data_IF_325984901294
#
_entry.id   IF_325984901294
#
_cell.length_a   1.000
_cell.length_b   1.000
_cell.length_c   1.000
_cell.angle_alpha   90.00
_cell.angle_beta   90.00
_cell.angle_gamma   90.00
#
_symmetry.space_group_name_H-M   'P 1'
#
loop_
_entity.id
_entity.type
_entity.pdbx_description
1 polymer ?
#
# COMPACT_ATOMS: atom_id res chain seq x y z
N UNK A 1 18.57 -10.31 -5.93
CA UNK A 1 18.86 -11.52 -4.99
C UNK A 1 19.04 -10.26 -3.60
N UNK A 2 18.01 -10.90 -2.94
CA UNK A 2 18.11 -10.60 -1.50
C UNK A 2 18.91 -11.10 -0.50
N UNK A 3 19.51 -10.33 0.13
CA UNK A 3 20.37 -10.93 0.87
C UNK A 3 20.20 -11.14 2.58
N UNK A 4 19.94 -12.24 2.63
CA UNK A 4 19.32 -13.00 3.59
C UNK A 4 19.83 -13.61 4.61
N UNK A 5 20.77 -12.96 5.60
CA UNK A 5 21.54 -12.92 6.43
C UNK A 5 21.50 -12.35 7.71
N UNK A 6 20.98 -13.64 8.67
CA UNK A 6 20.50 -13.20 9.90
C UNK A 6 19.37 -12.64 10.46
N UNK A 7 19.26 -11.59 11.35
CA UNK A 7 17.48 -11.48 11.69
C UNK A 7 16.44 -10.56 10.69
N UNK A 8 17.09 -10.85 9.62
CA UNK A 8 16.17 -10.58 8.14
C UNK A 8 15.46 -11.56 7.63
N UNK A 9 16.47 -12.77 8.00
CA UNK A 9 15.56 -13.97 7.22
C UNK A 9 14.75 -14.74 8.76
N UNK A 10 14.61 -14.12 9.45
CA UNK A 10 13.41 -14.72 10.44
C UNK A 10 12.12 -13.87 10.18
N UNK A 11 11.98 -12.75 9.69
CA UNK A 11 11.51 -11.97 9.69
C UNK A 11 10.65 -12.44 7.96
N UNK A 12 10.99 -13.53 7.58
CA UNK A 12 10.05 -13.95 6.33
C UNK A 12 9.27 -14.62 6.63
N UNK A 13 9.07 -15.31 7.54
CA UNK A 13 8.15 -16.01 8.28
C UNK A 13 6.91 -14.70 8.65
N UNK A 14 5.45 -15.08 8.38
CA UNK A 14 4.55 -14.45 8.30
C UNK A 14 4.27 -13.88 9.70
N UNK A 15 3.95 -14.71 10.38
CA UNK A 15 3.84 -14.39 11.87
C UNK A 15 4.93 -13.58 12.78
N UNK A 16 6.44 -13.61 12.70
CA UNK A 16 7.48 -12.70 13.07
C UNK A 16 7.06 -11.27 12.47
N UNK A 17 7.11 -11.43 11.10
CA UNK A 17 6.77 -10.22 10.22
C UNK A 17 5.22 -9.61 11.00
N UNK A 18 4.50 -10.09 11.08
CA UNK A 18 3.12 -9.52 11.89
C UNK A 18 3.34 -9.26 13.30
N UNK A 19 4.06 -10.01 14.20
CA UNK A 19 4.49 -9.90 15.44
C UNK A 19 5.18 -8.55 15.44
N UNK A 20 6.54 -8.23 14.58
CA UNK A 20 7.04 -7.26 14.26
C UNK A 20 6.05 -5.22 14.12
N UNK A 21 5.55 -5.75 13.24
CA UNK A 21 4.55 -4.61 12.36
C UNK A 21 3.49 -4.72 13.99
N UNK A 22 3.23 -5.44 14.75
CA UNK A 22 2.34 -5.19 15.84
C UNK A 22 3.55 -4.51 16.89
N UNK A 23 4.06 -4.42 17.28
CA UNK A 23 5.02 -4.17 18.00
C UNK A 23 5.60 -2.22 18.04
N UNK A 24 5.69 -2.00 16.54
CA UNK A 24 5.94 -1.12 16.01
C UNK A 24 5.24 -0.24 15.85
N UNK A 25 3.75 -0.64 16.07
CA UNK A 25 2.44 0.38 16.43
C UNK A 25 1.87 0.31 14.52
N UNK A 26 2.25 -0.31 13.30
CA UNK A 26 2.05 -0.28 12.03
C UNK A 26 0.41 -0.19 12.02
N UNK A 27 -0.33 -1.49 12.81
CA UNK A 27 -1.92 -1.71 12.83
C UNK A 27 -2.76 -0.60 12.94
N UNK A 28 -2.03 0.49 14.14
CA UNK A 28 -2.38 1.62 14.29
C UNK A 28 -2.39 2.93 13.51
N UNK A 29 -1.38 2.77 12.73
CA UNK A 29 -1.11 3.75 11.79
C UNK A 29 -2.16 3.29 10.38
N UNK A 30 -2.05 2.22 10.27
CA UNK A 30 -3.19 1.54 9.22
C UNK A 30 -4.52 1.93 9.47
N UNK A 31 -4.93 1.72 10.69
CA UNK A 31 -5.72 2.49 10.97
C UNK A 31 -6.58 3.85 10.82
N UNK A 32 -5.66 4.24 11.10
CA UNK A 32 -5.30 5.94 10.73
C UNK A 32 -5.13 6.35 9.45
N UNK A 33 -4.86 5.74 8.53
CA UNK A 33 -4.69 5.79 7.18
C UNK A 33 -6.29 5.19 6.59
N UNK A 34 -6.52 4.07 6.73
CA UNK A 34 -7.77 3.66 6.48
C UNK A 34 -9.12 4.57 6.99
N UNK A 35 -9.30 5.35 8.21
CA UNK A 35 -10.19 6.39 8.70
C UNK A 35 -10.64 7.09 7.49
N UNK A 36 -8.99 7.77 7.54
CA UNK A 36 -8.57 9.03 6.84
C UNK A 36 -8.80 9.07 5.59
N UNK A 37 -8.23 8.29 4.72
CA UNK A 37 -7.79 8.16 3.13
C UNK A 37 -8.61 7.32 2.36
N UNK A 38 -8.46 5.78 3.03
CA UNK A 38 -9.60 4.91 2.50
C UNK A 38 -10.69 5.22 2.15
N UNK A 39 -11.43 5.65 3.12
CA UNK A 39 -13.11 5.92 3.02
C UNK A 39 -13.74 4.79 2.27
N UNK A 40 -13.34 3.24 2.38
CA UNK A 40 -14.41 2.83 1.76
C UNK A 40 -15.02 2.68 2.36
N UNK A 41 -16.40 2.15 1.82
CA UNK A 41 -18.01 1.57 1.87
C UNK A 41 -18.40 0.53 1.91
N UNK A 42 -19.52 -0.28 2.28
CA UNK A 42 -20.01 -1.85 1.84
C UNK A 42 -20.13 -1.40 0.46
N UNK A 43 -20.46 -2.43 0.16
CA UNK A 43 -20.57 -2.76 -1.52
C UNK A 43 -19.52 -2.63 -2.00
N UNK A 44 -18.19 -1.70 -1.77
CA UNK A 44 -17.23 -0.83 -3.01
C UNK A 44 -16.33 -2.17 -3.20
N UNK A 45 -15.75 -1.86 -4.33
CA UNK A 45 -14.59 -2.59 -4.72
C UNK A 45 -13.25 -2.28 -4.30
N UNK A 46 -12.40 -2.87 -3.59
CA UNK A 46 -10.91 -2.29 -3.34
C UNK A 46 -10.03 -3.09 -3.85
N UNK A 47 -9.22 -2.85 -4.54
CA UNK A 47 -8.19 -3.65 -5.27
C UNK A 47 -6.75 -3.29 -4.07
N UNK A 48 -5.66 -4.19 -4.20
CA UNK A 48 -4.85 -4.56 -2.78
C UNK A 48 -3.77 -4.77 -3.84
N UNK A 49 -2.72 -4.07 -4.14
CA UNK A 49 -1.48 -4.25 -5.33
C UNK A 49 -0.27 -4.88 -4.06
N UNK A 50 0.27 -5.67 -3.91
CA UNK A 50 1.28 -6.28 -3.35
C UNK A 50 0.84 -6.59 -1.54
N UNK A 51 -0.48 -7.15 -1.37
CA UNK A 51 -1.32 -7.57 -0.43
C UNK A 51 -1.08 -8.05 0.41
N UNK A 52 0.51 -8.66 0.53
CA UNK A 52 0.84 -9.70 1.39
C UNK A 52 -0.13 -10.90 2.10
N UNK A 53 -0.25 -10.88 3.43
CA UNK A 53 -1.13 -12.02 3.79
C UNK A 53 -2.39 -11.37 4.22
N UNK A 54 -2.87 -10.38 3.44
CA UNK A 54 -3.97 -9.56 3.79
C UNK A 54 -4.35 -8.91 4.72
N UNK A 55 -2.87 -8.34 5.42
CA UNK A 55 -3.20 -7.52 6.91
C UNK A 55 -4.59 -6.37 6.72
N UNK A 56 -4.65 -5.56 5.13
CA UNK A 56 -5.44 -4.64 5.03
C UNK A 56 -6.38 -4.88 5.23
N UNK A 57 -7.17 -5.76 5.28
CA UNK A 57 -8.66 -6.39 5.30
C UNK A 57 -8.81 -6.01 6.10
N UNK A 58 -8.71 -6.39 7.45
CA UNK A 58 -9.02 -5.92 8.58
C UNK A 58 -9.37 -4.86 9.05
N UNK A 59 -8.68 -3.72 8.41
CA UNK A 59 -9.01 -2.37 8.05
C UNK A 59 -10.27 -1.76 7.49
N UNK A 60 -10.84 -2.47 6.66
CA UNK A 60 -12.05 -1.78 6.11
C UNK A 60 -13.44 -2.68 5.99
N UNK A 61 -14.35 -1.73 5.80
CA UNK A 61 -15.20 -2.35 6.74
C UNK A 61 -16.13 -3.52 6.00
N UNK A 62 -17.21 -4.10 7.06
CA UNK A 62 -17.66 -5.34 6.49
C UNK A 62 -18.47 -5.25 5.16
N UNK A 63 -18.87 -6.16 4.21
CA UNK A 63 -19.24 -5.79 2.66
C UNK A 63 -18.76 -5.64 1.74
N UNK A 64 -17.17 -4.85 2.08
CA UNK A 64 -16.31 -4.27 0.83
C UNK A 64 -16.26 -5.77 -0.29
N UNK A 65 -15.83 -5.73 -1.12
CA UNK A 65 -15.64 -6.14 -2.31
C UNK A 65 -13.85 -6.28 -2.49
N UNK A 66 -13.13 -7.11 -1.97
CA UNK A 66 -11.45 -6.95 -2.16
C UNK A 66 -10.82 -8.20 -2.75
N UNK A 67 -10.36 -7.75 -3.81
CA UNK A 67 -9.48 -8.35 -4.53
C UNK A 67 -7.68 -7.51 -3.83
N UNK A 68 -6.77 -8.47 -3.33
CA UNK A 68 -5.84 -9.00 -3.34
C UNK A 68 -4.87 -9.46 -4.09
N UNK A 69 -3.50 -8.90 -4.86
CA UNK A 69 -2.41 -9.77 -5.11
C UNK A 69 -1.09 -9.69 -4.82
N UNK A 70 -0.53 -10.96 -5.14
CA UNK A 70 1.40 -10.68 -4.18
C UNK A 70 2.05 -11.30 -4.88
N UNK A 71 3.24 -11.42 -5.66
CA UNK A 71 4.28 -12.24 -5.88
C UNK A 71 4.32 -13.85 -4.98
N UNK A 72 3.81 -13.61 -3.52
CA UNK A 72 4.47 -14.27 -2.88
C UNK A 72 3.43 -15.28 -2.82
N UNK A 73 3.26 -16.71 -3.18
CA UNK A 73 2.54 -17.74 -2.93
C UNK A 73 2.07 -18.10 -1.91
N UNK A 74 3.52 -18.09 -0.80
CA UNK A 74 3.03 -18.36 0.93
C UNK A 74 2.09 -17.12 1.55
N UNK A 75 2.41 -16.01 0.97
CA UNK A 75 1.77 -14.63 1.86
C UNK A 75 0.13 -14.70 1.05
N UNK A 76 0.03 -15.37 -0.42
CA UNK A 76 -1.05 -15.60 -0.69
C UNK A 76 -1.76 -16.37 0.11
N UNK A 77 -1.56 -18.09 -0.08
CA UNK A 77 -1.56 -19.20 0.95
C UNK A 77 -2.23 -18.72 2.16
N UNK A 78 -1.31 -17.67 3.12
CA UNK A 78 -2.10 -17.49 4.10
C UNK A 78 -3.08 -16.73 4.21
N UNK A 79 -3.21 -15.64 3.43
CA UNK A 79 -4.28 -14.43 3.39
C UNK A 79 -5.77 -15.63 2.68
N UNK A 80 -5.41 -16.57 1.93
CA UNK A 80 -6.73 -17.64 1.67
C UNK A 80 -7.28 -18.08 2.55
N UNK A 81 -6.13 -18.67 3.43
CA UNK A 81 -6.61 -19.47 5.10
C UNK A 81 -7.37 -18.62 5.89
N UNK A 82 -6.73 -17.31 6.10
CA UNK A 82 -7.50 -16.05 7.55
C UNK A 82 -8.61 -15.60 6.70
N UNK A 83 -8.95 -15.68 5.17
CA UNK A 83 -10.50 -15.46 4.95
C UNK A 83 -11.57 -16.28 4.01
N UNK A 84 -10.52 -18.19 4.47
CA UNK A 84 -11.55 -18.81 4.02
C UNK A 84 -13.13 -18.65 4.45
N UNK A 85 -14.14 -18.77 2.96
CA UNK A 85 -15.43 -18.80 3.63
C UNK A 85 -16.15 -17.15 3.55
N UNK A 86 -15.27 -16.31 3.16
CA UNK A 86 -15.63 -14.98 2.98
C UNK A 86 -15.78 -14.87 1.28
N UNK A 87 -16.88 -14.59 0.36
CA UNK A 87 -17.11 -14.63 -0.79
C UNK A 87 -16.58 -13.35 -0.84
N UNK A 88 -16.36 -12.02 -0.77
CA UNK A 88 -16.29 -11.20 -0.74
C UNK A 88 -14.95 -10.60 -0.75
N UNK A 89 -13.76 -11.44 -0.65
CA UNK A 89 -12.47 -11.51 -0.04
C UNK A 89 -11.60 -12.62 -1.54
N UNK A 90 -11.19 -12.03 -2.40
CA UNK A 90 -10.59 -12.69 -3.11
C UNK A 90 -8.70 -12.67 -3.06
N UNK A 91 -7.61 -13.61 -3.48
CA UNK A 91 -6.55 -13.22 -3.55
C UNK A 91 -5.76 -13.85 -4.33
N UNK A 92 -5.02 -13.79 -5.23
CA UNK A 92 -4.37 -13.98 -6.64
C UNK A 92 -2.85 -13.67 -6.16
N UNK A 93 -2.33 -14.86 -7.16
CA UNK A 93 -0.95 -15.26 -6.69
C UNK A 93 -0.79 -14.50 -8.42
N UNK A 94 0.76 -13.47 -8.40
CA UNK A 94 0.61 -12.67 -9.78
C UNK A 94 1.33 -11.25 -9.43
N UNK A 95 2.39 -10.70 -10.50
CA UNK A 95 2.66 -9.52 -10.34
C UNK A 95 1.88 -8.42 -11.46
N UNK A 96 2.47 -7.29 -10.68
CA UNK A 96 1.80 -5.99 -11.58
C UNK A 96 2.26 -5.90 -13.01
N UNK A 97 3.61 -6.54 -13.44
CA UNK A 97 3.42 -6.89 -15.23
C UNK A 97 2.91 -7.74 -15.85
N UNK A 98 2.32 -8.70 -15.19
CA UNK A 98 1.34 -9.75 -15.79
C UNK A 98 0.06 -9.20 -16.27
N UNK A 99 -0.52 -8.68 -14.80
CA UNK A 99 -1.64 -7.83 -14.61
C UNK A 99 -2.12 -6.75 -15.72
N UNK A 100 -1.12 -5.97 -15.83
CA UNK A 100 -1.13 -4.74 -17.00
C UNK A 100 -1.46 -4.94 -18.28
N UNK A 101 -0.81 -6.45 -18.56
CA UNK A 101 -1.40 -6.95 -19.77
C UNK A 101 -2.36 -7.56 -20.32
N UNK A 102 -3.25 -8.00 -18.78
CA UNK A 102 -4.39 -8.71 -19.09
C UNK A 102 -4.77 -8.56 -17.40
N UNK A 103 -5.86 -7.27 -17.43
CA UNK A 103 -6.20 -7.17 -16.21
C UNK A 103 -6.97 -8.29 -15.70
N UNK A 104 -7.50 -8.44 -14.93
CA UNK A 104 -8.08 -9.57 -14.37
C UNK A 104 -9.28 -8.61 -14.45
N UNK A 105 -10.77 -9.59 -14.52
CA UNK A 105 -12.43 -8.78 -14.51
C UNK A 105 -12.46 -8.48 -12.97
N UNK A 106 -12.03 -8.85 -11.92
CA UNK A 106 -12.49 -8.73 -10.77
C UNK A 106 -11.88 -7.08 -10.04
N UNK A 107 -10.31 -7.11 -10.38
CA UNK A 107 -9.44 -6.00 -10.36
C UNK A 107 -10.22 -4.58 -11.06
N UNK A 108 -11.28 -4.73 -12.08
CA UNK A 108 -11.73 -3.95 -12.65
C UNK A 108 -12.50 -2.98 -12.06
N UNK A 109 -12.66 -1.89 -12.55
CA UNK A 109 -13.58 -0.63 -12.21
C UNK A 109 -14.01 -0.78 -10.22
N UNK A 110 -12.57 -0.90 -9.90
CA UNK A 110 -12.67 -0.71 -8.16
C UNK A 110 -12.40 0.84 -7.51
N UNK A 111 -12.95 1.51 -7.12
CA UNK A 111 -13.59 2.49 -6.23
C UNK A 111 -12.47 2.64 -5.55
N UNK A 112 -11.31 1.74 -4.96
CA UNK A 112 -10.59 2.21 -4.32
C UNK A 112 -9.31 1.22 -4.86
N UNK A 113 -7.93 1.88 -4.87
CA UNK A 113 -7.18 1.30 -4.87
C UNK A 113 -5.68 1.51 -4.10
N UNK A 114 -5.40 0.33 -3.40
CA UNK A 114 -4.39 0.64 -2.36
C UNK A 114 -2.86 -0.35 -2.64
N UNK A 115 -1.99 0.85 -2.13
CA UNK A 115 -0.69 0.11 -2.10
C UNK A 115 -0.14 0.24 -1.05
N UNK A 116 0.03 -0.37 0.30
CA UNK A 116 0.55 -0.58 1.14
C UNK A 116 2.00 -0.72 1.72
N UNK A 117 3.18 -0.14 1.87
CA UNK A 117 4.48 -0.70 1.60
C UNK A 117 4.79 -1.51 0.53
N UNK A 118 4.44 -1.08 -0.36
CA UNK A 118 5.04 -1.57 -2.02
C UNK A 118 6.03 -1.23 -2.64
N UNK A 119 5.69 -0.16 -2.62
CA UNK A 119 6.57 0.88 -3.65
C UNK A 119 8.15 1.15 -3.64
N UNK A 120 8.63 1.14 -2.49
CA UNK A 120 9.97 1.75 -2.13
C UNK A 120 10.77 0.01 -1.82
N UNK A 121 9.95 -0.91 -1.82
CA UNK A 121 10.78 -2.32 -2.78
C UNK A 121 11.10 -2.50 -3.90
N UNK A 122 10.37 -1.50 -5.20
CA UNK A 122 10.00 -1.84 -6.52
C UNK A 122 11.51 -0.90 -6.99
N UNK A 123 11.74 -0.93 -8.43
CA UNK A 123 12.42 0.23 -8.61
C UNK A 123 11.63 1.52 -9.32
N UNK A 124 12.20 2.43 -10.34
CA UNK A 124 11.52 3.13 -11.08
C UNK A 124 10.16 2.41 -11.87
N UNK A 125 11.03 1.42 -12.88
CA UNK A 125 10.17 0.68 -13.98
C UNK A 125 9.20 -0.10 -13.11
N UNK A 126 9.34 -0.69 -12.67
CA UNK A 126 8.54 -1.77 -11.64
C UNK A 126 7.50 -0.30 -10.78
N UNK A 127 8.09 0.05 -10.33
CA UNK A 127 6.91 0.98 -9.22
C UNK A 127 5.62 1.33 -10.32
N UNK A 128 6.74 2.51 -11.78
CA UNK A 128 5.03 3.01 -12.78
C UNK A 128 4.55 2.16 -13.39
N UNK A 129 5.09 0.39 -13.48
CA UNK A 129 3.91 -0.09 -14.29
C UNK A 129 3.08 -0.63 -12.85
N UNK A 130 3.59 -0.94 -11.43
CA UNK A 130 2.46 -0.86 -10.64
C UNK A 130 1.35 0.38 -10.66
N UNK A 131 1.75 1.39 -10.77
CA UNK A 131 1.09 2.81 -10.70
C UNK A 131 0.50 2.87 -11.74
N UNK A 132 0.83 2.38 -13.24
CA UNK A 132 0.04 2.15 -14.52
C UNK A 132 -1.04 1.33 -13.91
N UNK A 133 -0.82 -0.12 -13.66
CA UNK A 133 -1.97 -0.96 -13.29
C UNK A 133 -2.72 -0.48 -12.27
N UNK A 134 -2.46 0.78 -10.99
CA UNK A 134 -3.95 1.00 -10.78
C UNK A 134 -4.54 2.24 -11.08
N UNK A 135 -3.91 2.75 -12.04
CA UNK A 135 -5.18 3.63 -13.15
C UNK A 135 -6.17 2.71 -14.12
N UNK A 136 -4.91 1.58 -14.06
CA UNK A 136 -6.04 0.74 -15.39
C UNK A 136 -7.28 -0.03 -14.41
N UNK A 137 -7.20 -0.06 -13.32
CA UNK A 137 -7.68 -0.85 -12.56
C UNK A 137 -9.17 -0.03 -11.87
N UNK A 138 -8.89 1.56 -11.85
CA UNK A 138 -9.73 2.38 -11.48
C UNK A 138 -10.83 2.75 -12.15
N UNK A 139 -12.03 2.70 -11.59
CA UNK A 139 -13.14 3.57 -11.89
C UNK A 139 -13.26 4.58 -12.36
N UNK A 140 -14.32 5.48 -12.74
CA UNK A 140 -13.72 6.77 -13.44
C UNK A 140 -13.56 7.76 -12.00
N UNK A 141 -14.53 7.78 -11.13
CA UNK A 141 -14.35 7.89 -9.70
C UNK A 141 -13.38 7.77 -8.42
N UNK A 142 -12.78 6.28 -8.80
CA UNK A 142 -11.94 5.89 -7.86
C UNK A 142 -11.32 6.44 -7.74
N UNK A 143 -10.25 5.99 -6.95
CA UNK A 143 -8.65 6.44 -6.21
C UNK A 143 -8.05 5.72 -6.13
N UNK A 144 -6.98 5.96 -5.80
CA UNK A 144 -5.49 5.26 -5.01
C UNK A 144 -5.13 5.95 -4.03
N UNK A 145 -4.70 5.27 -3.23
CA UNK A 145 -3.97 5.64 -2.18
C UNK A 145 -2.77 4.71 -1.86
N UNK A 146 -1.38 5.15 -1.75
CA UNK A 146 -0.39 4.47 -1.65
C UNK A 146 -0.02 5.22 -0.44
N UNK A 147 0.70 4.12 0.12
CA UNK A 147 1.71 4.28 1.81
C UNK A 147 3.06 4.24 1.91
N UNK A 148 3.38 4.74 2.27
CA UNK A 148 5.54 4.45 1.40
C UNK A 148 5.71 4.97 2.98
N UNK A 149 6.86 4.85 2.84
CA UNK A 149 7.95 5.63 3.73
C UNK A 149 8.83 6.72 2.58
N UNK A 150 9.11 7.53 3.38
CA UNK A 150 9.84 8.89 2.92
C UNK A 150 11.06 9.54 3.73
N UNK A 151 12.33 10.04 2.99
CA UNK A 151 12.58 11.31 3.39
C UNK A 151 12.42 12.33 3.46
N UNK A 152 12.69 13.13 4.87
CA UNK A 152 12.15 14.76 4.35
C UNK A 152 13.52 15.67 4.84
N UNK A 153 13.86 16.48 4.25
CA UNK A 153 14.87 17.74 4.40
C UNK A 153 15.32 17.80 5.32
N UNK A 154 14.11 17.82 6.35
CA UNK A 154 14.56 18.63 7.91
C UNK A 154 14.18 17.10 9.22
N UNK A 155 14.55 15.78 8.31
CA UNK A 155 14.12 14.62 9.45
C UNK A 155 15.24 14.72 10.68
N UNK A 156 15.02 14.30 11.40
CA UNK A 156 16.09 14.04 12.49
C UNK A 156 16.87 12.83 12.50
N UNK A 157 17.77 12.58 12.81
CA UNK A 157 18.66 11.78 12.44
C UNK A 157 17.99 10.23 13.03
N UNK A 158 17.46 10.09 13.84
CA UNK A 158 16.85 8.68 14.01
C UNK A 158 15.72 8.18 13.42
N UNK A 159 14.81 9.12 12.95
CA UNK A 159 14.04 8.80 12.15
C UNK A 159 14.65 8.64 10.69
N UNK A 160 15.55 8.63 10.32
CA UNK A 160 16.37 8.54 8.85
C UNK A 160 16.99 7.20 9.29
N UNK A 161 17.46 7.21 10.06
CA UNK A 161 18.02 5.71 10.61
C UNK A 161 16.78 4.74 10.50
N UNK A 162 15.51 4.43 11.36
CA UNK A 162 14.68 4.06 10.81
C UNK A 162 13.95 4.12 9.66
N UNK A 163 14.05 4.88 8.56
CA UNK A 163 13.68 4.68 7.28
C UNK A 163 14.66 4.01 6.58
N UNK A 164 16.04 4.30 7.00
CA UNK A 164 16.89 3.31 6.22
C UNK A 164 17.12 1.81 6.98
N UNK A 165 16.51 1.32 7.71
CA UNK A 165 16.43 0.72 8.36
C UNK A 165 15.37 -0.51 7.58
N UNK A 166 14.70 0.15 6.91
CA UNK A 166 13.94 -0.64 5.86
C UNK A 166 14.27 -1.35 4.62
N UNK A 167 13.86 -2.54 4.64
CA UNK A 167 13.90 -3.66 3.58
C UNK A 167 14.16 -2.77 2.39
N UNK A 168 12.94 -1.82 1.85
CA UNK A 168 13.01 -1.12 0.60
C UNK A 168 13.98 -0.16 0.46
N UNK A 169 15.03 -1.30 -0.43
CA UNK A 169 16.10 -0.14 -1.43
C UNK A 169 15.82 0.94 -1.96
N UNK A 170 14.77 1.48 -2.63
CA UNK A 170 14.17 2.30 -3.12
C UNK A 170 13.31 3.75 -2.40
N UNK A 171 13.32 3.74 -1.33
CA UNK A 171 12.85 4.66 -0.28
C UNK A 171 13.03 6.26 -0.84
N UNK A 172 11.85 6.78 -1.78
CA UNK A 172 12.11 8.44 -2.09
C UNK A 172 11.98 9.17 -1.05
N UNK A 173 12.26 10.48 -1.88
CA UNK A 173 12.01 12.03 -0.70
C UNK A 173 10.37 12.05 -1.34
N UNK A 174 10.03 13.16 -0.86
CA UNK A 174 8.69 13.62 -1.14
C UNK A 174 8.56 14.25 -2.98
N UNK A 175 9.83 14.93 -2.97
CA UNK A 175 9.71 15.17 -5.03
C UNK A 175 10.30 14.31 -5.79
N UNK A 176 10.95 13.08 -5.13
CA UNK A 176 10.67 11.64 -6.27
C UNK A 176 9.31 11.22 -6.40
N UNK A 177 8.70 11.26 -5.07
CA UNK A 177 7.40 10.35 -5.04
C UNK A 177 6.81 11.37 -5.84
N UNK A 178 6.63 12.23 -5.84
CA UNK A 178 5.84 13.49 -6.65
C UNK A 178 6.02 13.49 -8.23
N UNK A 179 7.19 13.63 -8.78
CA UNK A 179 7.63 12.94 -9.98
C UNK A 179 7.19 11.69 -10.42
N UNK A 180 7.37 10.87 -9.79
CA UNK A 180 7.17 9.17 -10.27
C UNK A 180 5.84 9.24 -10.21
N UNK A 181 4.71 9.77 -9.80
CA UNK A 181 3.25 9.67 -9.39
C UNK A 181 3.04 10.47 -11.01
N UNK A 182 3.49 11.50 -10.73
CA UNK A 182 2.92 12.72 -11.87
C UNK A 182 3.58 11.84 -13.51
N UNK A 183 3.84 10.89 -13.82
CA UNK A 183 4.25 10.23 -14.53
C UNK A 183 3.23 9.45 -15.53
N UNK A 184 2.41 9.41 -14.09
CA UNK A 184 1.15 8.36 -14.25
C UNK A 184 -0.22 8.74 -14.15
N UNK A 185 -0.27 9.86 -13.18
CA UNK A 185 -1.23 10.55 -12.55
C UNK A 185 -1.39 12.19 -12.77
N UNK A 186 -2.21 12.93 -13.97
CA UNK A 186 -2.77 13.84 -13.30
C UNK A 186 -3.36 14.87 -12.07
N UNK A 187 -3.90 13.75 -11.38
CA UNK A 187 -4.24 14.24 -10.23
C UNK A 187 -3.78 13.47 -9.16
N UNK A 188 -3.14 13.91 -8.53
CA UNK A 188 -2.87 13.79 -7.23
C UNK A 188 -2.28 14.69 -6.26
N UNK A 189 -2.03 14.56 -4.70
CA UNK A 189 -1.97 14.85 -3.54
C UNK A 189 -1.09 14.18 -2.72
N UNK A 190 0.01 14.66 -1.89
CA UNK A 190 0.95 14.16 -1.30
C UNK A 190 0.62 14.44 0.49
N UNK A 191 0.62 13.85 1.16
CA UNK A 191 0.63 13.85 2.54
C UNK A 191 1.74 13.17 3.30
N UNK A 192 2.68 14.18 4.23
CA UNK A 192 3.74 13.92 4.73
C UNK A 192 2.88 13.55 6.70
N UNK A 193 3.23 12.59 7.09
CA UNK A 193 2.91 11.83 8.12
C UNK A 193 3.96 11.33 8.75
N UNK A 194 3.82 12.23 10.18
CA UNK A 194 4.90 11.77 11.30
C UNK A 194 4.33 11.34 12.62
N UNK A 195 4.82 10.29 13.30
CA UNK A 195 4.35 9.86 14.96
C UNK A 195 3.01 9.32 14.48
N UNK A 196 2.56 8.87 13.45
CA UNK A 196 1.58 6.99 12.81
C UNK A 196 1.56 6.15 14.04
N UNK A 197 3.17 5.57 14.18
CA UNK A 197 3.49 4.81 14.95
C UNK A 197 4.37 5.07 16.16
N UNK A 198 4.93 4.10 17.04
CA UNK A 198 5.43 4.21 18.33
C UNK A 198 6.91 4.47 17.79
N UNK A 199 7.47 4.26 16.50
CA UNK A 199 8.65 4.49 15.99
C UNK A 199 9.07 5.93 15.18
N UNK A 200 9.93 6.47 15.47
CA UNK A 200 9.80 8.22 14.68
C UNK A 200 9.91 7.93 13.25
N UNK A 201 8.91 6.88 12.23
CA UNK A 201 9.22 6.38 11.02
C UNK A 201 8.62 7.71 10.25
N UNK A 202 9.07 8.33 8.99
CA UNK A 202 7.65 9.20 8.38
C UNK A 202 7.50 8.47 7.52
N UNK A 203 6.14 8.59 7.11
CA UNK A 203 5.58 8.22 6.23
C UNK A 203 5.06 9.33 4.85
N UNK A 204 4.69 9.05 3.96
CA UNK A 204 4.10 9.82 2.71
C UNK A 204 2.67 8.83 2.24
N UNK A 205 1.61 9.57 2.53
CA UNK A 205 0.32 8.93 1.67
C UNK A 205 0.27 9.77 -0.11
N UNK A 206 -0.03 8.70 -0.89
CA UNK A 206 0.18 9.72 -2.04
C UNK A 206 -1.70 9.05 -2.39
N UNK A 207 -2.84 10.14 -2.50
CA UNK A 207 -3.81 10.50 -3.17
C UNK A 207 -3.98 10.47 -4.66
N UNK A 208 -4.35 9.60 -5.56
CA UNK A 208 -4.21 9.63 -6.87
C UNK A 208 -5.50 9.50 -7.42
N UNK A 209 -5.48 10.18 -8.58
CA UNK A 209 -7.32 9.82 -9.00
C UNK A 209 -7.52 10.17 -10.74
N UNK A 210 -8.40 9.61 -11.55
CA UNK A 210 -8.41 10.02 -13.00
C UNK A 210 -8.80 11.12 -13.55
N UNK A 211 -9.45 11.70 -12.36
CA UNK A 211 -10.24 13.29 -12.40
C UNK A 211 -10.17 13.96 -11.22
N UNK A 212 -10.07 15.24 -11.37
CA UNK A 212 -10.23 16.34 -10.14
C UNK A 212 -11.01 15.62 -8.83
N UNK A 213 -10.69 15.43 -7.93
CA UNK A 213 -11.79 15.43 -6.04
C UNK A 213 -12.05 16.55 -5.92
N UNK A 214 -12.68 17.31 -5.57
CA UNK A 214 -13.55 18.19 -4.99
C UNK A 214 -13.27 17.51 -3.46
N UNK A 215 -11.67 17.64 -2.64
CA UNK A 215 -11.76 17.49 -1.34
C UNK A 215 -12.23 18.32 -0.71
N UNK A 216 -13.49 17.36 0.28
CA UNK A 216 -13.66 18.17 1.38
C UNK A 216 -12.40 18.09 2.34
N UNK A 217 -11.62 18.75 2.80
CA UNK A 217 -10.32 19.22 3.63
C UNK A 217 -10.59 18.09 4.63
N UNK A 218 -10.04 16.97 5.11
CA UNK A 218 -9.90 16.45 6.22
C UNK A 218 -9.20 17.32 7.45
N UNK A 219 -10.18 17.82 8.39
CA UNK A 219 -9.42 18.87 9.25
C UNK A 219 -8.86 17.82 10.42
N UNK A 220 -7.47 18.86 10.14
CA UNK A 220 -6.52 17.96 11.26
C UNK A 220 -6.65 18.30 12.63
N UNK A 221 -7.18 17.66 13.51
CA UNK A 221 -7.29 17.67 14.75
C UNK A 221 -5.79 16.87 15.39
#
# INVERSE_FOLDING_TARGET
MQNDSGIRSLLTQPWIYNAYQNIVGATRARQRVSNRFWRAQPGQRVVDIGCGPGNLVRHLPAGVKYVGFDVSEEYIGHARRSFEGDPDKTFIVGSAENFIADLPGPMRNADLVVMGGLLHHLDDGEALTALRLARAALAPHGHLVALEGTFLVRQSMLSRWFVGLDRGRNVRSEPEWKELTGKVFDHFETFTLTGLDRTPYTYIVIEASLQPRSHAQPQIG
#
